data_IF_321017666417
#
_entry.id   IF_321017666417
#
_cell.length_a   1.000
_cell.length_b   1.000
_cell.length_c   1.000
_cell.angle_alpha   90.00
_cell.angle_beta   90.00
_cell.angle_gamma   90.00
#
_symmetry.space_group_name_H-M   'P 1'
#
loop_
_entity.id
_entity.type
_entity.pdbx_description
1 polymer ?
#
# COMPACT_ATOMS: atom_id res chain seq x y z
N UNK A 1 2.55 13.31 -27.49
CA UNK A 1 3.10 13.51 -26.43
C UNK A 1 2.02 14.96 -26.47
N UNK A 2 0.15 14.57 -25.65
CA UNK A 2 -0.59 15.53 -25.71
C UNK A 2 -0.51 16.82 -25.15
N UNK A 3 -1.73 18.03 -25.41
CA UNK A 3 -1.10 19.77 -25.58
C UNK A 3 -0.33 19.67 -23.97
N UNK A 4 -0.09 19.77 -22.87
CA UNK A 4 0.26 19.34 -21.72
C UNK A 4 0.88 18.21 -20.67
N UNK A 5 1.11 16.95 -21.90
CA UNK A 5 1.26 15.92 -21.46
C UNK A 5 0.53 15.23 -20.45
N UNK A 6 -0.82 15.58 -20.36
CA UNK A 6 -2.05 15.24 -19.78
C UNK A 6 -2.22 13.73 -20.09
N UNK A 7 -2.34 13.67 -21.62
CA UNK A 7 -2.40 12.18 -21.86
C UNK A 7 -1.23 10.87 -21.38
N UNK A 8 -0.21 11.40 -20.76
CA UNK A 8 0.88 10.82 -20.60
C UNK A 8 0.82 9.27 -19.45
N UNK A 9 -0.11 9.71 -18.56
CA UNK A 9 -0.47 8.15 -17.94
C UNK A 9 -1.56 7.14 -18.54
N UNK A 10 -2.45 7.97 -19.56
CA UNK A 10 -2.82 7.05 -20.67
C UNK A 10 -2.08 6.08 -21.63
N UNK A 11 -1.46 7.04 -22.19
CA UNK A 11 -0.21 6.46 -22.71
C UNK A 11 0.66 5.59 -22.15
N UNK A 12 1.06 5.50 -21.52
CA UNK A 12 1.87 4.39 -20.16
C UNK A 12 1.49 3.33 -19.75
N UNK A 13 -0.22 3.41 -19.49
CA UNK A 13 -1.54 2.52 -19.39
C UNK A 13 -1.27 1.55 -20.71
N UNK A 14 -1.72 2.53 -21.82
CA UNK A 14 -2.11 1.56 -22.96
C UNK A 14 -0.85 1.05 -23.94
N UNK A 15 0.43 1.39 -22.99
CA UNK A 15 1.44 0.52 -23.54
C UNK A 15 1.73 -0.31 -22.53
N UNK A 16 1.17 -0.39 -21.53
CA UNK A 16 1.32 -1.74 -20.50
C UNK A 16 0.30 -2.93 -21.16
N UNK A 17 -0.82 -2.34 -21.35
CA UNK A 17 -1.70 -3.22 -22.24
C UNK A 17 -1.60 -4.26 -23.20
N UNK A 18 -1.05 -3.36 -24.44
CA UNK A 18 -0.75 -4.30 -25.63
C UNK A 18 0.59 -4.98 -25.50
N UNK A 19 1.35 -4.21 -24.60
CA UNK A 19 2.98 -5.33 -24.64
C UNK A 19 1.86 -6.91 -23.80
N UNK A 20 2.73 -7.44 -24.89
CA UNK A 20 1.88 -8.87 -24.84
C UNK A 20 3.43 -9.37 -23.50
N UNK A 21 2.19 -10.08 -22.17
CA UNK A 21 3.38 -11.13 -21.43
C UNK A 21 3.89 -12.08 -21.87
N UNK A 22 5.21 -12.28 -22.45
CA UNK A 22 5.71 -13.43 -22.22
C UNK A 22 6.11 -14.25 -21.11
N UNK A 23 4.49 -15.21 -20.62
CA UNK A 23 4.99 -15.58 -19.20
C UNK A 23 5.82 -16.98 -19.36
N UNK A 24 6.68 -16.97 -20.22
CA UNK A 24 7.76 -18.35 -20.18
C UNK A 24 8.99 -18.52 -19.75
N UNK A 25 9.30 -17.35 -18.94
CA UNK A 25 10.56 -16.92 -18.16
C UNK A 25 10.65 -16.92 -16.56
N UNK A 26 8.75 -16.70 -15.99
CA UNK A 26 8.57 -16.14 -15.19
C UNK A 26 7.89 -17.34 -14.27
N UNK A 27 7.78 -18.36 -13.65
CA UNK A 27 7.17 -19.21 -12.11
C UNK A 27 6.48 -18.29 -11.54
N UNK A 28 5.22 -17.34 -11.71
CA UNK A 28 4.89 -16.86 -10.58
C UNK A 28 3.96 -17.73 -10.01
N UNK A 29 4.11 -17.52 -8.28
CA UNK A 29 3.45 -18.09 -7.58
C UNK A 29 1.90 -18.12 -6.81
N UNK A 30 1.03 -18.35 -6.91
CA UNK A 30 -0.19 -17.61 -6.33
C UNK A 30 -0.08 -16.81 -4.92
N UNK A 31 0.96 -17.02 -4.54
CA UNK A 31 1.63 -16.33 -3.07
C UNK A 31 1.98 -14.58 -4.12
N UNK A 32 2.68 -14.57 -4.98
CA UNK A 32 2.76 -13.14 -5.71
C UNK A 32 1.38 -13.00 -6.40
N UNK A 33 0.83 -13.33 -6.56
CA UNK A 33 -0.64 -13.20 -6.72
C UNK A 33 -1.61 -12.60 -6.41
N UNK A 34 -1.33 -13.29 -5.01
CA UNK A 34 -2.01 -12.56 -3.55
C UNK A 34 -1.56 -11.60 -3.07
N UNK A 35 -0.59 -11.24 -3.22
CA UNK A 35 0.58 -10.24 -2.63
C UNK A 35 0.17 -8.92 -3.58
N UNK A 36 0.18 -9.12 -4.45
CA UNK A 36 -0.70 -7.68 -5.54
C UNK A 36 -1.93 -7.55 -5.74
N UNK A 37 -2.76 -8.88 -5.19
CA UNK A 37 -4.20 -8.57 -5.35
C UNK A 37 -4.09 -7.89 -3.69
N UNK A 38 -3.68 -7.96 -2.57
CA UNK A 38 -3.30 -7.36 -1.12
C UNK A 38 -3.48 -5.91 -1.34
N UNK A 39 -1.96 -5.33 -2.00
CA UNK A 39 -1.56 -4.03 -2.55
C UNK A 39 -2.43 -3.54 -2.66
N UNK A 40 -3.34 -3.94 -4.01
CA UNK A 40 -4.24 -3.11 -4.56
C UNK A 40 -5.36 -2.76 -3.57
N UNK A 41 -5.82 -3.61 -2.59
CA UNK A 41 -6.79 -3.55 -1.50
C UNK A 41 -6.59 -2.60 -0.75
N UNK A 42 -5.68 -2.94 -0.48
CA UNK A 42 -5.00 -1.87 0.39
C UNK A 42 -4.98 -0.12 0.26
N UNK A 43 -4.53 -0.16 -0.97
CA UNK A 43 -4.81 1.16 -1.81
C UNK A 43 -6.29 1.83 -2.02
N UNK A 44 -6.65 1.04 -2.02
CA UNK A 44 -8.68 1.21 -2.48
C UNK A 44 -9.16 1.45 -1.38
N UNK A 45 -8.84 0.61 0.54
CA UNK A 45 -8.76 1.55 1.33
C UNK A 45 -8.36 2.67 1.59
N UNK A 46 -6.87 3.12 1.87
CA UNK A 46 -6.82 4.29 1.63
C UNK A 46 -7.51 5.22 1.10
N UNK A 47 -8.13 4.95 0.00
CA UNK A 47 -9.12 5.71 -0.97
C UNK A 47 -10.06 6.18 -0.24
N UNK A 48 -10.89 5.10 0.19
CA UNK A 48 -12.18 4.99 1.11
C UNK A 48 -11.81 5.98 2.68
N UNK A 49 -10.88 5.81 3.10
CA UNK A 49 -10.69 6.10 4.47
C UNK A 49 -10.45 7.85 4.13
N UNK A 50 -9.81 8.24 3.26
CA UNK A 50 -9.84 10.14 2.40
C UNK A 50 -11.02 10.41 2.24
N UNK A 51 -11.74 9.30 1.41
CA UNK A 51 -13.14 9.97 1.34
C UNK A 51 -14.27 9.99 2.54
N UNK A 52 -14.22 9.55 3.77
CA UNK A 52 -14.73 8.98 5.01
C UNK A 52 -14.02 10.58 5.56
N UNK A 53 -12.80 10.94 5.61
CA UNK A 53 -12.06 11.93 6.45
C UNK A 53 -12.83 13.21 5.74
N UNK A 54 -13.25 13.36 4.67
CA UNK A 54 -13.84 14.20 3.75
C UNK A 54 -15.26 14.70 3.86
N UNK A 55 -15.55 13.59 4.09
CA UNK A 55 -17.28 13.51 4.93
C UNK A 55 -17.70 13.98 6.11
N UNK A 56 -16.89 14.29 6.77
CA UNK A 56 -16.82 14.03 8.30
C UNK A 56 -17.27 13.28 9.27
N UNK A 57 -17.37 12.10 8.93
CA UNK A 57 -18.04 10.61 9.90
C UNK A 57 -16.93 10.41 10.75
N UNK A 58 -17.39 11.08 11.90
CA UNK A 58 -17.19 11.06 13.10
C UNK A 58 -16.74 9.68 13.67
N UNK A 59 -15.27 9.34 13.54
CA UNK A 59 -15.23 7.72 14.22
C UNK A 59 -14.74 8.02 15.12
N UNK A 60 -14.32 7.37 16.83
CA UNK A 60 -13.82 7.43 17.72
C UNK A 60 -12.41 6.51 17.59
N UNK A 61 -12.03 5.59 16.66
CA UNK A 61 -11.10 5.12 16.26
C UNK A 61 -10.34 5.08 15.29
N UNK A 62 -10.56 6.23 14.20
CA UNK A 62 -10.00 6.46 13.23
C UNK A 62 -8.75 6.52 12.94
N UNK A 63 -7.61 6.86 13.68
CA UNK A 63 -6.64 6.84 13.78
C UNK A 63 -5.93 5.38 14.31
N UNK A 64 -6.55 4.81 15.06
CA UNK A 64 -6.06 3.07 15.17
C UNK A 64 -6.44 2.38 14.09
N UNK A 65 -7.62 2.70 13.21
CA UNK A 65 -7.87 1.79 11.82
C UNK A 65 -7.03 2.45 10.89
N UNK A 66 -6.16 3.55 10.61
CA UNK A 66 -5.26 3.70 9.92
C UNK A 66 -3.82 3.44 9.98
N UNK A 67 -4.09 2.83 11.34
CA UNK A 67 -2.47 1.73 11.54
C UNK A 67 -2.44 0.77 11.18
N UNK A 68 -4.07 -0.14 11.47
CA UNK A 68 -3.75 -1.54 10.57
C UNK A 68 -4.13 -1.55 9.36
N UNK A 69 -4.37 -0.67 8.93
CA UNK A 69 -4.28 -0.29 7.31
C UNK A 69 -2.87 -0.70 6.66
N UNK A 70 -2.22 0.43 7.65
CA UNK A 70 -0.71 0.45 7.06
C UNK A 70 0.25 -0.51 7.32
N UNK A 71 0.19 -1.46 8.51
CA UNK A 71 0.97 -2.02 8.78
C UNK A 71 0.35 -3.81 8.10
N UNK A 72 -0.46 -4.07 6.89
CA UNK A 72 -0.79 -4.64 6.05
C UNK A 72 -0.06 -4.46 4.94
N UNK A 73 0.72 -3.57 4.72
CA UNK A 73 1.42 -2.95 3.39
C UNK A 73 2.79 -4.02 3.57
N UNK A 74 3.49 -3.80 4.55
CA UNK A 74 4.86 -4.82 4.55
C UNK A 74 4.54 -5.99 4.26
N UNK A 75 3.73 -6.87 4.75
CA UNK A 75 2.89 -8.69 4.48
C UNK A 75 2.72 -8.62 3.00
N UNK A 76 2.12 -7.67 2.35
CA UNK A 76 2.06 -7.37 0.70
C UNK A 76 3.23 -7.32 -0.08
N UNK A 77 4.63 -6.26 0.59
CA UNK A 77 5.39 -6.60 -0.25
C UNK A 77 6.70 -7.36 -0.26
N UNK A 78 6.39 -8.20 1.20
CA UNK A 78 6.95 -9.62 1.66
C UNK A 78 6.94 -10.96 0.53
N UNK A 79 4.59 -10.73 0.44
CA UNK A 79 4.47 -11.96 -0.43
C UNK A 79 4.58 -11.60 -1.49
N UNK A 80 4.53 -10.54 -2.49
CA UNK A 80 4.88 -9.95 -3.72
C UNK A 80 6.30 -10.87 -4.15
N UNK A 81 7.11 -10.29 -3.01
CA UNK A 81 9.15 -11.07 -3.31
C UNK A 81 9.45 -12.29 -2.93
N UNK A 82 8.72 -12.83 -2.48
CA UNK A 82 8.55 -14.58 -1.81
C UNK A 82 8.41 -15.32 -3.43
N UNK A 83 7.25 -14.64 -4.18
CA UNK A 83 6.27 -15.70 -5.08
C UNK A 83 6.92 -14.90 -6.25
N UNK A 84 8.37 -14.40 -6.46
CA UNK A 84 8.99 -13.98 -7.30
C UNK A 84 10.04 -15.15 -7.51
N UNK A 85 10.34 -16.00 -6.75
CA UNK A 85 11.34 -17.42 -7.08
C UNK A 85 12.84 -16.54 -7.90
N UNK A 86 13.27 -15.40 -7.40
CA UNK A 86 14.06 -15.12 -7.63
C UNK A 86 15.25 -14.00 -6.36
N UNK A 87 16.30 -14.61 -6.06
CA UNK A 87 17.38 -14.64 -4.84
C UNK A 87 17.57 -12.72 -4.61
N UNK A 88 17.43 -11.98 -5.82
CA UNK A 88 17.45 -10.55 -6.19
C UNK A 88 16.27 -9.83 -5.86
N UNK A 89 15.02 -10.50 -6.00
CA UNK A 89 13.76 -10.04 -5.93
C UNK A 89 13.30 -9.99 -4.82
N UNK A 90 13.83 -11.05 -4.04
CA UNK A 90 13.52 -11.60 -2.37
C UNK A 90 14.35 -10.96 -1.80
N UNK A 91 15.86 -10.56 -2.08
CA UNK A 91 16.19 -9.43 -1.31
C UNK A 91 16.10 -8.00 -0.95
N UNK A 92 15.45 -7.70 -2.09
CA UNK A 92 15.15 -6.34 -2.45
C UNK A 92 13.24 -6.46 -1.33
N UNK A 93 12.55 -7.56 -1.57
CA UNK A 93 11.55 -7.30 -1.25
C UNK A 93 11.27 -7.14 0.58
N UNK A 94 12.66 -8.18 1.28
CA UNK A 94 12.74 -8.52 2.72
C UNK A 94 13.62 -6.69 3.24
N UNK A 95 14.40 -6.16 2.27
CA UNK A 95 15.10 -4.63 2.91
C UNK A 95 13.83 -3.93 2.49
N UNK A 96 13.11 -4.09 1.77
CA UNK A 96 11.79 -3.01 1.88
C UNK A 96 10.87 -3.24 3.02
N UNK A 97 10.31 -4.32 2.98
CA UNK A 97 9.83 -4.93 3.94
C UNK A 97 10.17 -4.00 5.75
N UNK A 98 11.19 -4.62 5.74
CA UNK A 98 12.08 -4.29 7.48
C UNK A 98 11.61 -2.61 6.81
N UNK A 99 12.27 -2.00 6.01
CA UNK A 99 11.85 -0.38 5.94
C UNK A 99 10.74 0.06 6.26
N UNK A 100 9.62 -0.38 5.96
CA UNK A 100 8.19 -0.28 5.89
C UNK A 100 7.81 -1.12 7.34
N UNK A 101 8.02 -2.04 8.35
CA UNK A 101 8.17 -1.86 9.33
C UNK A 101 8.66 -0.74 10.44
N UNK A 102 9.98 -0.61 10.03
CA UNK A 102 10.39 0.57 10.77
C UNK A 102 10.07 1.48 11.10
N UNK A 103 9.06 2.25 9.71
CA UNK A 103 8.48 3.61 9.81
C UNK A 103 6.73 3.30 10.03
N UNK A 104 6.39 2.30 10.20
CA UNK A 104 5.04 1.73 11.08
C UNK A 104 5.52 1.74 12.18
N UNK A 105 6.16 1.50 13.06
CA UNK A 105 7.02 1.06 14.69
C UNK A 105 6.78 3.21 15.10
N UNK A 106 7.58 3.74 13.95
CA UNK A 106 7.74 5.36 14.70
C UNK A 106 6.27 6.33 14.34
N UNK A 107 5.52 5.53 13.32
CA UNK A 107 3.79 6.15 13.17
C UNK A 107 3.03 6.05 14.50
N UNK A 108 2.98 4.56 14.73
CA UNK A 108 3.04 4.11 16.10
C UNK A 108 2.91 4.81 17.44
N UNK A 109 4.28 5.23 17.54
CA UNK A 109 4.52 5.93 18.26
C UNK A 109 4.44 7.56 18.54
N UNK A 110 4.19 8.15 17.13
CA UNK A 110 3.50 9.14 16.85
C UNK A 110 2.18 9.67 17.62
N UNK A 111 1.34 8.33 16.53
CA UNK A 111 -0.23 8.42 16.97
C UNK A 111 -0.46 8.37 18.69
N UNK A 112 0.19 7.25 19.39
CA UNK A 112 0.00 7.28 20.84
C UNK A 112 0.40 8.89 21.60
N UNK A 113 1.49 9.54 20.99
CA UNK A 113 1.63 10.58 21.46
C UNK A 113 0.29 11.68 21.49
N UNK A 114 -0.07 11.66 20.04
CA UNK A 114 -1.49 12.65 19.59
C UNK A 114 -2.73 11.80 20.56
N UNK A 115 -2.77 10.86 20.51
CA UNK A 115 -3.79 10.18 21.40
C UNK A 115 -3.73 10.85 22.95
N UNK A 116 -2.44 10.60 23.42
CA UNK A 116 -2.20 11.57 25.25
C UNK A 116 -2.60 13.10 24.79
N UNK A 117 -2.44 13.72 24.14
CA UNK A 117 -2.75 14.90 23.91
C UNK A 117 -3.72 15.55 23.30
N UNK A 118 -5.04 14.29 23.43
CA UNK A 118 -6.19 14.74 22.63
C UNK A 118 -7.43 14.26 23.60
N UNK A 119 -6.56 13.04 24.42
CA UNK A 119 -7.61 12.35 25.26
C UNK A 119 -8.38 11.27 24.24
N UNK A 120 -8.18 10.93 23.12
CA UNK A 120 -8.47 10.21 22.43
C UNK A 120 -8.09 9.80 20.91
N UNK A 121 -8.70 8.65 20.12
CA UNK A 121 -7.89 8.87 18.75
C UNK A 121 -9.11 8.98 17.69
N UNK A 122 -10.05 9.72 18.04
CA UNK A 122 -10.77 10.08 16.95
C UNK A 122 -10.75 11.42 16.04
N UNK A 123 -11.10 11.20 14.75
CA UNK A 123 -10.90 12.93 14.29
C UNK A 123 -12.22 13.22 14.20
N UNK A 124 -12.27 13.57 15.46
CA UNK A 124 -13.74 14.90 15.79
C UNK A 124 -13.15 16.18 16.07
N UNK A 125 -13.71 17.18 15.70
CA UNK A 125 -13.60 18.32 15.90
C UNK A 125 -14.23 18.54 17.26
#
# INVERSE_FOLDING_TARGET
VGLLGLLQSFADLLKLVIKFKFVFFQNRSWLSWLGIFLLVFISCMYCVFFSLSQIGVSCNYVMLWFLVVTSLTGYSLLSVGWGSYNKFALLSCVRSAFGSVSFEACFMCVVVLIGVVLGGYGVSS
#
